data_IF_436339413287
#
_entry.id   IF_436339413287
#
_cell.length_a   1.000
_cell.length_b   1.000
_cell.length_c   1.000
_cell.angle_alpha   90.00
_cell.angle_beta   90.00
_cell.angle_gamma   90.00
#
_symmetry.space_group_name_H-M   'P 1'
#
loop_
_entity.id
_entity.type
_entity.pdbx_description
1 polymer ?
#
# COMPACT_ATOMS: atom_id res chain seq x y z
N UNK A 1 -20.79 -36.23 8.62
CA UNK A 1 -19.59 -35.19 7.65
C UNK A 1 -20.05 -33.85 7.71
N UNK A 2 -19.37 -32.94 8.26
CA UNK A 2 -19.40 -31.75 8.50
C UNK A 2 -19.25 -30.61 6.80
N UNK A 3 -20.76 -30.19 6.62
CA UNK A 3 -21.22 -29.33 5.72
C UNK A 3 -20.79 -27.89 5.83
N UNK A 4 -20.71 -27.83 7.28
CA UNK A 4 -20.15 -26.37 7.63
C UNK A 4 -19.15 -25.65 7.08
N UNK A 5 -17.83 -26.77 6.87
CA UNK A 5 -16.78 -26.61 6.68
C UNK A 5 -16.60 -26.49 4.73
N UNK A 6 -17.10 -27.06 4.23
CA UNK A 6 -17.56 -26.84 2.66
C UNK A 6 -17.98 -25.66 2.52
N UNK A 7 -19.47 -25.18 3.61
CA UNK A 7 -20.26 -24.48 2.84
C UNK A 7 -19.15 -22.93 3.39
N UNK A 8 -18.26 -22.60 3.98
CA UNK A 8 -17.75 -21.22 4.49
C UNK A 8 -16.36 -21.64 3.27
N UNK A 9 -16.18 -22.46 2.67
CA UNK A 9 -15.29 -22.63 1.48
C UNK A 9 -15.54 -21.99 -0.04
N UNK A 10 -16.75 -22.22 0.21
CA UNK A 10 -17.50 -21.83 -0.98
C UNK A 10 -17.95 -20.43 -0.59
N UNK A 11 -18.86 -19.87 0.21
CA UNK A 11 -19.06 -18.21 0.82
C UNK A 11 -17.63 -17.51 0.65
N UNK A 12 -16.24 -18.15 1.25
CA UNK A 12 -14.72 -17.57 0.59
C UNK A 12 -14.49 -17.29 -1.01
N UNK A 13 -14.56 -18.46 -1.20
CA UNK A 13 -14.50 -18.23 -3.10
C UNK A 13 -15.69 -17.40 -4.00
N UNK A 14 -16.52 -16.76 -3.10
CA UNK A 14 -17.44 -16.37 -4.03
C UNK A 14 -17.17 -14.65 -3.52
N UNK A 15 -16.30 -14.72 -2.13
CA UNK A 15 -15.64 -13.22 -1.77
C UNK A 15 -14.68 -13.10 -2.57
N UNK A 16 -13.64 -13.95 -3.07
CA UNK A 16 -12.69 -13.64 -3.82
C UNK A 16 -12.86 -13.41 -5.42
N UNK A 17 -13.87 -14.00 -5.84
CA UNK A 17 -14.06 -13.61 -7.26
C UNK A 17 -14.97 -12.34 -7.49
N UNK A 18 -16.01 -12.13 -6.36
CA UNK A 18 -16.46 -10.76 -6.39
C UNK A 18 -15.50 -9.57 -6.27
N UNK A 19 -14.05 -9.87 -4.70
CA UNK A 19 -13.27 -9.11 -5.01
C UNK A 19 -12.25 -8.88 -6.29
N UNK A 20 -12.14 -9.57 -7.00
CA UNK A 20 -11.24 -9.59 -8.03
C UNK A 20 -12.11 -8.48 -9.94
N UNK A 21 -13.26 -7.92 -9.60
CA UNK A 21 -14.15 -7.48 -10.06
C UNK A 21 -14.67 -6.35 -9.81
N UNK A 22 -14.75 -6.12 -8.15
CA UNK A 22 -15.55 -4.65 -8.09
C UNK A 22 -14.60 -3.77 -7.60
N UNK A 23 -15.69 -2.63 -7.72
CA UNK A 23 -14.40 -1.46 -7.74
C UNK A 23 -13.93 -1.11 -6.49
N UNK A 24 -12.99 -0.65 -6.29
CA UNK A 24 -12.12 -0.05 -4.98
C UNK A 24 -13.83 0.78 -3.74
N UNK A 25 -14.20 1.36 -4.40
CA UNK A 25 -15.23 1.94 -3.00
C UNK A 25 -16.35 0.94 -3.09
N UNK A 26 -16.44 0.49 -3.91
CA UNK A 26 -17.49 -1.08 -3.69
C UNK A 26 -16.82 -1.93 -2.52
N UNK A 27 -15.90 -2.40 -2.60
CA UNK A 27 -14.89 -3.30 -1.95
C UNK A 27 -14.71 -2.26 -0.48
N UNK A 28 -14.61 -0.70 -0.26
CA UNK A 28 -14.52 -0.40 0.63
C UNK A 28 -15.73 0.06 1.22
N UNK A 29 -17.26 -0.33 0.51
CA UNK A 29 -18.49 -0.11 0.87
C UNK A 29 -18.32 -1.39 2.12
N UNK A 30 -18.08 -2.62 1.01
CA UNK A 30 -18.63 -4.03 1.89
C UNK A 30 -17.74 -4.57 3.20
N UNK A 31 -16.54 -3.77 2.94
CA UNK A 31 -15.62 -4.16 4.65
C UNK A 31 -16.12 -3.40 5.21
N UNK A 32 -15.99 -2.01 5.19
CA UNK A 32 -16.87 -1.03 6.24
C UNK A 32 -17.92 -1.68 6.67
N UNK A 33 -18.73 -2.62 6.23
CA UNK A 33 -20.47 -2.60 6.34
C UNK A 33 -20.73 -4.18 7.09
N UNK A 34 -19.85 -4.78 6.82
CA UNK A 34 -19.40 -5.87 7.59
C UNK A 34 -19.04 -6.35 8.30
N UNK A 35 -19.87 -7.31 9.32
CA UNK A 35 -19.29 -7.73 10.83
C UNK A 35 -18.84 -9.44 10.90
N UNK A 36 -18.45 -9.83 11.66
CA UNK A 36 -18.30 -11.78 11.87
C UNK A 36 -17.29 -12.10 10.51
N UNK A 37 -17.71 -13.31 10.47
CA UNK A 37 -17.10 -14.01 9.33
C UNK A 37 -16.45 -13.73 7.85
N UNK A 38 -17.70 -12.47 7.32
CA UNK A 38 -17.90 -12.02 5.88
C UNK A 38 -16.78 -10.99 6.24
N UNK A 39 -16.26 -9.87 7.64
CA UNK A 39 -15.28 -8.96 7.26
C UNK A 39 -13.75 -9.63 7.37
N UNK A 40 -14.19 -10.40 8.07
CA UNK A 40 -12.35 -11.77 7.94
C UNK A 40 -12.20 -12.21 6.78
N UNK A 41 -12.76 -13.02 5.98
CA UNK A 41 -12.91 -13.17 4.15
C UNK A 41 -12.67 -12.48 3.57
N UNK A 42 -12.82 -11.00 4.07
CA UNK A 42 -12.96 -9.50 3.06
C UNK A 42 -11.52 -9.03 3.35
N UNK A 43 -10.93 -9.42 4.74
CA UNK A 43 -9.55 -9.19 5.20
C UNK A 43 -8.66 -10.11 4.67
N UNK A 44 -8.90 -11.36 4.39
CA UNK A 44 -8.21 -11.93 3.70
C UNK A 44 -8.15 -11.95 2.52
N UNK A 45 -9.23 -11.50 1.75
CA UNK A 45 -9.18 -11.28 0.35
C UNK A 45 -8.62 -10.37 -0.10
N UNK A 46 -8.48 -9.18 0.22
CA UNK A 46 -8.29 -8.04 -0.02
C UNK A 46 -6.63 -7.87 0.43
N UNK A 47 -5.88 -8.77 1.37
CA UNK A 47 -4.49 -9.16 1.48
C UNK A 47 -3.85 -9.63 0.51
N UNK A 48 -4.95 -10.54 -0.13
CA UNK A 48 -4.23 -11.58 -0.92
C UNK A 48 -4.26 -10.98 -2.28
N UNK A 49 -5.14 -9.91 -2.56
CA UNK A 49 -4.69 -9.44 -3.69
C UNK A 49 -4.15 -8.08 -4.05
N UNK A 50 -3.54 -7.36 -2.74
CA UNK A 50 -2.97 -6.44 -2.51
C UNK A 50 -1.47 -6.76 -2.30
N UNK A 51 -1.12 -8.19 -2.71
CA UNK A 51 0.12 -8.55 -2.78
C UNK A 51 0.24 -9.47 -4.15
N UNK A 52 -0.70 -9.62 -5.07
CA UNK A 52 -1.22 -9.91 -6.31
C UNK A 52 -1.74 -8.64 -7.09
N UNK A 53 -2.95 -9.21 -7.53
CA UNK A 53 -3.22 -8.40 -8.52
C UNK A 53 -3.83 -6.92 -8.57
N UNK A 54 -4.58 -6.61 -7.20
CA UNK A 54 -4.81 -5.29 -7.06
C UNK A 54 -3.80 -4.53 -5.82
N UNK A 55 -2.79 -4.68 -6.34
CA UNK A 55 -1.67 -3.58 -4.95
C UNK A 55 -2.21 -2.13 -4.89
N UNK A 56 -2.93 -1.21 -5.55
CA UNK A 56 -3.83 -0.12 -5.33
C UNK A 56 -4.77 -0.74 -3.80
N UNK A 57 -5.33 -1.52 -3.53
CA UNK A 57 -5.85 -1.78 -2.59
C UNK A 57 -5.20 -1.34 -0.73
N UNK A 58 -4.17 -1.04 -1.32
CA UNK A 58 -3.12 -0.95 -0.48
C UNK A 58 -3.42 0.58 0.10
N UNK A 59 -3.74 1.39 -0.65
CA UNK A 59 -4.10 2.32 -0.42
C UNK A 59 -5.50 2.98 0.63
N UNK A 60 -6.50 2.10 0.04
CA UNK A 60 -7.65 1.97 1.14
C UNK A 60 -7.63 1.43 1.96
N UNK A 61 -6.92 0.04 2.25
CA UNK A 61 -7.23 -0.38 3.33
C UNK A 61 -5.85 -0.62 4.26
N UNK A 62 -5.02 0.28 4.19
CA UNK A 62 -3.46 0.62 4.90
C UNK A 62 -3.17 -0.16 5.97
N UNK A 63 -4.19 -0.20 7.00
CA UNK A 63 -4.35 -1.38 8.22
C UNK A 63 -4.31 -2.90 7.62
N UNK A 64 -4.31 -3.75 6.62
CA UNK A 64 -4.91 -4.57 5.97
C UNK A 64 -2.85 -5.01 5.72
N UNK A 65 -2.46 -3.55 4.77
CA UNK A 65 -0.93 -4.62 4.78
C UNK A 65 -0.34 -5.10 5.68
N UNK A 66 0.67 -6.05 5.52
CA UNK A 66 1.50 -6.97 6.24
C UNK A 66 2.94 -6.33 6.65
N UNK A 67 3.17 -5.98 7.78
CA UNK A 67 4.22 -5.73 8.62
C UNK A 67 4.43 -3.97 7.37
N UNK A 68 3.33 -3.22 7.79
CA UNK A 68 3.67 -1.84 7.01
C UNK A 68 4.76 -0.82 7.03
N UNK A 69 6.10 -0.24 5.99
CA UNK A 69 6.68 0.68 6.51
C UNK A 69 5.99 1.84 5.87
N UNK A 70 6.70 3.20 7.02
CA UNK A 70 6.12 4.37 6.80
C UNK A 70 7.84 5.05 5.81
N UNK A 71 6.85 6.00 4.88
CA UNK A 71 7.78 6.69 4.42
C UNK A 71 9.63 7.02 5.61
N UNK A 72 8.89 7.62 6.71
CA UNK A 72 10.02 7.98 7.62
C UNK A 72 11.12 7.07 8.11
N UNK A 73 10.34 6.24 8.31
CA UNK A 73 11.64 4.41 8.87
C UNK A 73 12.09 4.11 7.89
N UNK A 74 11.85 4.43 6.39
CA UNK A 74 12.74 3.62 5.34
C UNK A 74 14.24 3.49 5.35
N UNK A 75 14.83 4.88 5.60
CA UNK A 75 16.06 5.19 6.03
C UNK A 75 16.95 3.82 6.85
N UNK A 76 15.94 3.81 7.62
CA UNK A 76 16.16 3.10 9.46
C UNK A 76 16.38 1.54 8.46
N UNK A 77 15.68 1.08 7.87
CA UNK A 77 15.63 -0.05 7.36
C UNK A 77 16.29 -0.60 6.02
N UNK A 78 16.44 0.16 5.35
CA UNK A 78 16.84 0.81 3.98
C UNK A 78 18.03 1.69 3.47
N UNK A 79 18.91 1.74 4.31
CA UNK A 79 20.30 3.10 4.18
C UNK A 79 20.60 3.27 2.97
N UNK A 80 20.48 2.51 1.67
CA UNK A 80 20.30 3.13 0.54
C UNK A 80 19.11 4.47 0.13
N UNK A 81 18.64 4.39 0.67
CA UNK A 81 17.42 5.21 0.55
C UNK A 81 17.94 7.16 1.38
N UNK A 82 18.96 6.68 2.30
CA UNK A 82 19.31 7.94 2.74
C UNK A 82 19.13 9.19 1.70
N UNK A 83 20.40 8.90 0.95
CA UNK A 83 20.64 9.96 0.20
C UNK A 83 19.76 10.67 -0.75
N UNK A 84 18.70 10.08 -1.19
CA UNK A 84 17.76 10.24 -1.99
C UNK A 84 16.50 11.24 -1.46
N UNK A 85 16.74 10.48 0.33
CA UNK A 85 15.74 11.18 1.04
C UNK A 85 15.85 12.56 1.91
N UNK A 86 17.36 12.37 1.94
CA UNK A 86 18.00 13.55 2.25
C UNK A 86 17.98 14.97 1.56
N UNK A 87 17.93 14.34 0.42
CA UNK A 87 17.72 15.60 -1.11
C UNK A 87 16.68 15.97 -1.44
N UNK A 88 15.62 14.87 -1.05
CA UNK A 88 14.05 15.34 -0.93
C UNK A 88 13.80 16.82 -0.03
N UNK A 89 13.96 16.35 1.32
CA UNK A 89 13.95 17.07 2.78
C UNK A 89 14.31 18.38 2.28
N UNK A 90 15.90 18.53 1.99
CA UNK A 90 16.65 19.75 1.71
C UNK A 90 16.05 20.24 0.59
N UNK A 91 15.69 20.02 -0.06
CA UNK A 91 14.67 20.56 -1.34
C UNK A 91 13.49 21.21 -1.09
N UNK A 92 12.72 20.32 -0.27
CA UNK A 92 11.30 20.90 0.47
C UNK A 92 11.44 21.80 1.68
N UNK A 93 12.60 21.90 2.43
CA UNK A 93 12.77 23.02 3.15
C UNK A 93 12.78 24.21 2.75
N UNK A 94 13.79 24.09 0.96
CA UNK A 94 14.33 25.33 0.95
C UNK A 94 12.90 25.62 -0.10
N UNK A 95 12.01 25.18 -0.37
CA UNK A 95 10.93 25.28 -1.19
C UNK A 95 9.83 26.73 0.03
N UNK A 96 9.92 26.09 1.48
CA UNK A 96 9.76 27.11 2.34
C UNK A 96 9.97 28.36 2.02
N UNK A 97 11.20 28.59 1.98
CA UNK A 97 11.36 30.13 1.74
C UNK A 97 11.96 30.50 0.01
N UNK A 98 11.74 29.46 -0.97
CA UNK A 98 11.88 29.24 -2.24
C UNK A 98 11.10 29.02 -2.72
N UNK A 99 9.46 29.47 -3.00
CA UNK A 99 8.39 28.54 -3.87
C UNK A 99 8.62 27.97 -4.82
N UNK A 100 9.50 28.77 -6.20
CA UNK A 100 9.83 28.49 -7.61
C UNK A 100 11.00 27.34 -7.21
N UNK A 101 11.84 27.40 -6.05
CA UNK A 101 12.79 26.40 -6.14
C UNK A 101 12.52 24.75 -6.49
N UNK A 102 13.38 24.19 -7.28
CA UNK A 102 12.88 22.87 -8.24
C UNK A 102 12.78 21.59 -6.84
N UNK A 103 11.81 20.66 -6.43
CA UNK A 103 11.64 20.08 -6.29
C UNK A 103 12.91 18.15 -6.42
N UNK A 104 13.47 18.37 -5.73
CA UNK A 104 14.80 17.22 -5.84
C UNK A 104 14.67 16.04 -5.17
N UNK A 105 15.38 15.06 -5.51
CA UNK A 105 15.64 13.72 -4.95
C UNK A 105 13.75 13.24 -4.84
N UNK A 106 12.78 13.71 -5.30
CA UNK A 106 11.57 12.90 -5.33
C UNK A 106 11.45 11.67 -6.20
N UNK A 107 12.15 11.99 -7.72
CA UNK A 107 12.33 10.47 -8.89
C UNK A 107 13.37 9.80 -8.30
N UNK A 108 14.00 9.37 -7.36
CA UNK A 108 15.30 9.56 -6.96
C UNK A 108 14.96 8.10 -6.01
N UNK A 109 14.61 8.88 -5.34
CA UNK A 109 13.17 8.46 -4.05
C UNK A 109 12.62 7.02 -4.16
N UNK A 110 11.37 7.63 -5.46
CA UNK A 110 10.57 6.83 -6.04
C UNK A 110 11.24 5.76 -7.03
N UNK A 111 12.28 6.00 -7.32
CA UNK A 111 13.23 4.68 -7.96
C UNK A 111 13.76 3.57 -7.22
N UNK A 112 14.23 4.28 -6.03
CA UNK A 112 14.48 3.05 -5.40
C UNK A 112 13.87 2.49 -4.28
N UNK A 113 12.49 2.88 -4.24
CA UNK A 113 11.43 2.02 -3.74
C UNK A 113 10.77 1.39 -4.79
N UNK A 114 10.64 1.56 -6.03
CA UNK A 114 10.75 0.47 -6.66
C UNK A 114 11.77 -0.56 -7.15
N UNK A 115 12.93 -0.31 -6.79
CA UNK A 115 13.86 -1.32 -7.12
C UNK A 115 13.89 -1.98 -5.41
N UNK A 116 13.87 -1.76 -4.44
CA UNK A 116 13.44 -2.76 -3.22
C UNK A 116 12.44 -3.63 -3.42
N UNK A 117 11.59 -3.55 -4.39
CA UNK A 117 10.05 -3.91 -4.50
C UNK A 117 10.68 -5.04 -5.70
N UNK A 118 11.28 -4.52 -6.87
CA UNK A 118 11.92 -5.34 -7.86
C UNK A 118 12.91 -6.76 -7.16
N UNK A 119 14.09 -6.08 -6.06
CA UNK A 119 14.49 -7.28 -5.67
C UNK A 119 14.11 -7.98 -4.20
N UNK A 120 12.30 -7.83 -4.16
CA UNK A 120 11.62 -8.56 -3.20
C UNK A 120 12.02 -8.13 -1.39
N UNK A 121 12.22 -6.94 -1.45
CA UNK A 121 12.81 -6.58 0.34
C UNK A 121 11.41 -5.22 0.48
N UNK A 122 10.67 -4.95 -0.45
CA UNK A 122 9.64 -4.76 -0.23
C UNK A 122 8.28 -5.45 -1.05
N UNK A 123 7.21 -5.74 -0.52
CA UNK A 123 5.36 -6.35 -0.92
C UNK A 123 5.09 -5.44 -2.00
N UNK A 124 4.30 -5.85 -2.69
CA UNK A 124 3.88 -5.56 -3.89
C UNK A 124 2.71 -3.74 -3.06
N UNK A 125 2.29 -4.49 -1.83
CA UNK A 125 1.53 -3.57 -0.95
C UNK A 125 2.33 -2.65 -0.60
N UNK A 126 3.28 -2.74 -0.03
CA UNK A 126 4.29 -1.62 0.95
C UNK A 126 5.09 -0.54 -0.30
N UNK A 127 5.13 -1.53 -1.52
CA UNK A 127 5.77 -0.29 -1.99
C UNK A 127 4.45 0.47 -2.77
N UNK A 128 3.26 0.76 -3.19
CA UNK A 128 2.28 1.12 -3.19
C UNK A 128 1.81 1.91 -2.10
N UNK A 129 2.41 1.63 -0.79
CA UNK A 129 1.65 2.59 0.58
C UNK A 129 3.11 3.73 0.58
N UNK A 130 3.91 3.13 -0.06
CA UNK A 130 5.15 3.91 0.09
C UNK A 130 5.25 5.21 -0.87
N UNK A 131 4.62 4.76 -2.02
CA UNK A 131 4.40 5.93 -3.33
C UNK A 131 3.56 7.00 -3.16
N UNK A 132 2.27 6.22 -2.32
CA UNK A 132 1.27 7.11 -1.99
C UNK A 132 1.53 8.51 -1.16
N UNK A 133 2.43 7.84 0.09
CA UNK A 133 2.94 8.45 0.98
C UNK A 133 4.06 9.70 0.41
N UNK A 134 4.88 9.33 -0.67
CA UNK A 134 5.62 10.20 -1.04
C UNK A 134 5.10 11.33 -2.14
N UNK A 135 3.99 10.98 -3.31
CA UNK A 135 3.22 11.76 -4.23
C UNK A 135 1.89 12.64 -3.03
N UNK A 136 1.93 12.26 -1.65
CA UNK A 136 1.01 12.93 -0.87
C UNK A 136 2.23 14.45 -0.58
N UNK A 137 3.84 14.33 -0.48
CA UNK A 137 4.75 15.17 0.11
C UNK A 137 4.69 16.20 -1.44
N UNK A 138 4.51 15.95 -2.11
CA UNK A 138 4.16 16.70 -3.49
C UNK A 138 3.36 17.55 -3.23
N UNK A 139 1.84 17.45 -2.52
CA UNK A 139 0.99 17.96 -2.67
C UNK A 139 0.95 19.56 -1.20
N UNK A 140 2.11 19.67 -0.49
CA UNK A 140 2.06 20.13 1.04
C UNK A 140 2.89 20.69 0.20
#
# INVERSE_FOLDING_TARGET
MDNTNAQRSNDYLDVLLWLETASEDEIAGAYWLSSGSTKMDLSHGIQALMESDRPALAIYFPELVIAPIKLADLPTTFPEVCEAMARLQKSMSRRQHEPHYPLKGYGALSAVISELKDQGRLSAAQCTLLLAELAGLKKG
#
